data_IF_661525359417
#
_entry.id   IF_661525359417
#
_cell.length_a   1.000
_cell.length_b   1.000
_cell.length_c   1.000
_cell.angle_alpha   90.00
_cell.angle_beta   90.00
_cell.angle_gamma   90.00
#
_symmetry.space_group_name_H-M   'P 1'
#
loop_
_entity.id
_entity.type
_entity.pdbx_description
1 polymer ?
#
# COMPACT_ATOMS: atom_id res chain seq x y z
N UNK A 1 -8.13 20.94 -8.02
CA UNK A 1 -8.68 19.57 -7.47
C UNK A 1 -8.19 18.28 -8.35
N UNK A 2 -7.78 17.06 -8.05
CA UNK A 2 -7.02 16.11 -8.84
C UNK A 2 -8.38 15.31 -9.05
N UNK A 3 -8.76 15.03 -10.35
CA UNK A 3 -9.94 14.56 -10.40
C UNK A 3 -9.30 12.64 -10.69
N UNK A 4 -9.87 12.01 -10.07
CA UNK A 4 -9.16 10.35 -9.46
C UNK A 4 -10.07 9.43 -10.30
N UNK A 5 -9.56 8.52 -11.21
CA UNK A 5 -10.52 7.75 -11.65
C UNK A 5 -9.77 6.24 -10.74
N UNK A 6 -10.93 5.08 -10.75
CA UNK A 6 -10.34 4.12 -9.96
C UNK A 6 -10.68 2.49 -11.20
N UNK A 7 -10.10 2.05 -11.38
CA UNK A 7 -9.54 0.64 -12.14
C UNK A 7 -9.85 -0.77 -11.33
N UNK A 8 -10.77 -1.18 -10.87
CA UNK A 8 -11.01 -1.96 -9.57
C UNK A 8 -11.57 -1.94 -8.50
N UNK A 9 -12.39 -1.83 -7.80
CA UNK A 9 -13.56 -1.64 -6.36
C UNK A 9 -12.98 -2.89 -5.71
N UNK A 10 -12.07 -3.53 -5.41
CA UNK A 10 -11.94 -4.38 -4.46
C UNK A 10 -11.16 -3.56 -3.40
N UNK A 11 -10.69 -4.75 -2.30
CA UNK A 11 -10.45 -3.65 -1.40
C UNK A 11 -9.51 -2.66 -1.16
N UNK A 12 -8.45 -2.56 -1.79
CA UNK A 12 -7.39 -1.51 -2.40
C UNK A 12 -8.33 -0.31 -2.97
N UNK A 13 -9.61 -0.80 -3.98
CA UNK A 13 -10.12 0.36 -4.68
C UNK A 13 -10.70 1.21 -3.92
N UNK A 14 -11.80 0.48 -3.07
CA UNK A 14 -12.76 0.87 -2.14
C UNK A 14 -11.89 1.80 -0.48
N UNK A 15 -10.68 1.16 -0.38
CA UNK A 15 -10.04 2.17 0.48
C UNK A 15 -9.00 3.36 -0.09
N UNK A 16 -8.89 3.39 -1.15
CA UNK A 16 -8.28 4.50 -2.05
C UNK A 16 -9.62 5.56 -2.02
N UNK A 17 -10.42 5.12 -1.98
CA UNK A 17 -11.62 5.65 -2.40
C UNK A 17 -12.46 6.90 -0.90
N UNK A 18 -12.29 5.92 0.17
CA UNK A 18 -12.73 6.14 1.33
C UNK A 18 -11.43 6.99 2.00
N UNK A 19 -10.49 6.86 1.74
CA UNK A 19 -9.36 7.86 1.98
C UNK A 19 -9.18 8.98 1.49
N UNK A 20 -9.23 9.13 0.00
CA UNK A 20 -9.75 10.21 -0.66
C UNK A 20 -11.13 10.90 0.04
N UNK A 21 -11.78 10.59 0.48
CA UNK A 21 -13.08 11.44 1.15
C UNK A 21 -13.11 11.86 2.60
N UNK A 22 -12.17 11.18 2.63
CA UNK A 22 -11.98 10.82 4.37
C UNK A 22 -11.31 12.16 4.65
N UNK A 23 -9.50 12.27 3.98
CA UNK A 23 -8.41 12.65 4.20
C UNK A 23 -7.89 13.88 2.94
N UNK A 24 -8.81 13.52 2.01
CA UNK A 24 -8.09 14.40 0.87
C UNK A 24 -9.36 15.20 0.09
N UNK A 25 -10.30 15.09 0.46
CA UNK A 25 -11.58 16.04 -0.33
C UNK A 25 -11.17 17.10 -0.53
N UNK A 26 -10.21 17.88 -0.06
CA UNK A 26 -10.02 19.16 -0.63
C UNK A 26 -9.15 18.92 -1.96
N UNK A 27 -8.59 18.40 -1.85
CA UNK A 27 -7.27 18.12 -3.31
C UNK A 27 -8.30 16.91 -3.97
N UNK A 28 -8.50 15.73 -3.87
CA UNK A 28 -8.89 15.00 -4.52
C UNK A 28 -10.56 14.65 -4.70
N UNK A 29 -10.67 14.22 -5.96
CA UNK A 29 -12.14 13.77 -6.10
C UNK A 29 -12.40 12.91 -7.02
N UNK A 30 -13.01 11.86 -6.44
CA UNK A 30 -13.04 10.70 -7.73
C UNK A 30 -13.85 10.91 -8.42
N UNK A 31 -14.06 10.58 -9.80
CA UNK A 31 -14.38 11.01 -11.07
C UNK A 31 -15.74 9.57 -11.60
N UNK A 32 -14.58 8.44 -11.80
CA UNK A 32 -15.18 7.03 -12.02
C UNK A 32 -14.57 5.87 -11.47
N UNK A 33 -15.37 4.78 -12.12
CA UNK A 33 -15.09 3.99 -11.16
C UNK A 33 -15.63 2.42 -12.25
N UNK A 34 -14.17 1.91 -12.39
CA UNK A 34 -14.78 1.06 -13.19
C UNK A 34 -14.57 -0.59 -12.25
N UNK A 35 -15.92 -1.41 -12.04
CA UNK A 35 -15.80 -2.97 -11.64
C UNK A 35 -16.52 -3.87 -12.87
N UNK A 36 -16.57 -4.68 -12.48
CA UNK A 36 -17.53 -5.70 -13.42
C UNK A 36 -18.53 -5.84 -12.74
N UNK A 37 -18.94 -5.65 -11.72
CA UNK A 37 -20.13 -5.90 -10.50
C UNK A 37 -21.09 -4.93 -10.53
N UNK A 38 -22.32 -5.14 -10.26
CA UNK A 38 -23.61 -4.13 -10.26
C UNK A 38 -23.17 -3.02 -9.30
N UNK A 39 -23.86 -1.87 -9.58
CA UNK A 39 -23.78 -0.32 -9.28
C UNK A 39 -24.85 -0.70 -7.75
N UNK A 40 -25.47 -1.33 -7.42
CA UNK A 40 -25.86 -1.57 -6.10
C UNK A 40 -24.97 -2.09 -5.08
N UNK A 41 -24.61 -3.31 -5.96
CA UNK A 41 -23.28 -4.25 -4.74
C UNK A 41 -22.25 -3.34 -4.74
N UNK A 42 -21.37 -2.30 -5.35
CA UNK A 42 -20.54 -1.57 -5.47
C UNK A 42 -21.35 -0.33 -4.30
N UNK A 43 -22.37 0.04 -4.23
CA UNK A 43 -22.74 0.96 -3.07
C UNK A 43 -22.51 0.04 -1.77
N UNK A 44 -23.08 -1.17 -1.80
CA UNK A 44 -23.13 -1.95 -0.72
C UNK A 44 -22.03 -2.38 -0.22
N UNK A 45 -21.27 -2.92 -0.92
CA UNK A 45 -19.73 -3.19 -0.47
C UNK A 45 -18.60 -1.09 -0.14
N UNK A 46 -19.20 -0.22 -0.83
CA UNK A 46 -19.27 1.15 0.11
C UNK A 46 -19.34 1.53 1.00
N UNK A 47 -20.61 1.10 1.27
CA UNK A 47 -21.21 1.71 2.68
C UNK A 47 -20.62 0.30 3.73
N UNK A 48 -20.54 -0.86 3.59
CA UNK A 48 -20.31 -1.89 4.48
C UNK A 48 -18.73 -2.42 4.73
N UNK A 49 -18.41 -2.43 5.40
CA UNK A 49 -16.65 -3.11 5.96
C UNK A 49 -16.89 -3.81 6.91
N UNK A 50 -16.61 -4.90 6.85
CA UNK A 50 -16.20 -5.99 8.05
C UNK A 50 -15.12 -5.43 8.94
N UNK A 51 -13.69 -4.92 8.16
CA UNK A 51 -12.53 -4.33 8.82
C UNK A 51 -12.60 -2.61 9.10
N UNK A 52 -13.27 -1.93 8.30
CA UNK A 52 -13.36 -0.28 8.59
C UNK A 52 -14.40 0.25 8.74
N UNK A 53 -16.09 -0.68 8.91
CA UNK A 53 -17.15 -0.71 9.65
C UNK A 53 -17.64 0.24 8.38
N UNK A 54 -18.94 1.44 8.90
CA UNK A 54 -19.58 1.60 7.51
C UNK A 54 -19.18 2.89 7.21
N UNK A 55 -19.33 3.34 6.30
CA UNK A 55 -18.84 4.58 5.46
C UNK A 55 -19.26 5.84 6.36
N UNK A 56 -18.92 6.63 6.80
CA UNK A 56 -18.79 7.93 7.03
C UNK A 56 -19.75 8.95 5.95
N UNK A 57 -20.59 8.76 5.80
CA UNK A 57 -20.94 9.32 4.50
C UNK A 57 -22.33 8.54 4.06
N UNK A 58 -22.89 9.43 2.77
CA UNK A 58 -24.28 8.82 2.08
C UNK A 58 -23.77 8.51 0.75
N UNK A 59 -24.63 7.16 0.68
CA UNK A 59 -24.09 6.50 -0.61
C UNK A 59 -25.66 6.31 -1.22
N UNK A 60 -25.73 6.40 -2.45
CA UNK A 60 -26.62 5.86 -3.19
C UNK A 60 -26.70 5.54 -5.08
N UNK A 61 -27.13 5.07 -5.24
CA UNK A 61 -27.33 4.93 -6.70
C UNK A 61 -28.40 5.81 -7.81
N UNK A 62 -27.59 6.49 -8.53
CA UNK A 62 -28.99 7.26 -9.49
C UNK A 62 -28.83 7.27 -10.71
N UNK A 63 -29.58 6.66 -11.77
CA UNK A 63 -29.08 6.61 -13.20
C UNK A 63 -28.10 5.84 -13.34
N UNK A 64 -27.89 4.56 -12.87
CA UNK A 64 -26.80 3.92 -13.22
C UNK A 64 -25.22 4.37 -12.36
N UNK A 65 -25.59 5.68 -11.90
CA UNK A 65 -24.03 6.36 -11.16
C UNK A 65 -24.11 6.33 -9.59
N UNK A 66 -23.06 5.27 -9.08
CA UNK A 66 -22.92 6.25 -8.02
C UNK A 66 -22.80 7.74 -7.54
N UNK A 67 -23.67 8.10 -6.20
CA UNK A 67 -23.55 9.11 -5.96
C UNK A 67 -23.11 9.40 -4.71
N UNK A 68 -22.46 9.65 -4.10
CA UNK A 68 -21.21 9.79 -2.93
C UNK A 68 -21.58 11.41 -2.00
N UNK A 69 -22.19 11.15 -0.91
CA UNK A 69 -22.36 13.04 -0.94
C UNK A 69 -23.57 13.69 -1.83
N UNK A 70 -22.58 14.33 -2.31
CA UNK A 70 -23.55 15.26 -3.13
C UNK A 70 -22.77 14.77 -4.87
N UNK A 71 -21.72 14.03 -4.56
CA UNK A 71 -20.96 14.21 -6.18
C UNK A 71 -21.34 12.68 -6.95
N UNK A 72 -21.90 12.66 -7.86
CA UNK A 72 -22.21 11.80 -8.75
C UNK A 72 -20.88 11.10 -9.43
N UNK A 73 -20.60 10.07 -9.60
CA UNK A 73 -19.58 9.64 -9.74
C UNK A 73 -19.89 8.34 -11.07
N UNK A 74 -19.25 8.39 -12.71
CA UNK A 74 -19.47 7.41 -13.23
C UNK A 74 -19.32 6.23 -12.82
N UNK A 75 -20.13 4.85 -13.09
CA UNK A 75 -19.70 4.11 -13.29
C UNK A 75 -19.39 3.27 -14.20
N UNK A 76 -18.70 2.47 -14.71
CA UNK A 76 -18.26 1.43 -16.05
C UNK A 76 -17.82 -0.06 -15.68
N UNK A 77 -17.94 -1.00 -16.68
CA UNK A 77 -18.18 -2.66 -16.80
C UNK A 77 -17.24 -2.87 -17.49
N UNK A 78 -16.20 -2.51 -17.76
CA UNK A 78 -15.00 -3.15 -18.53
C UNK A 78 -14.27 -3.32 -18.25
N UNK A 79 -14.32 -4.88 -18.87
CA UNK A 79 -12.79 -5.73 -18.61
C UNK A 79 -11.39 -5.17 -19.66
N UNK A 80 -11.23 -4.61 -20.59
CA UNK A 80 -10.18 -3.55 -21.36
C UNK A 80 -10.47 -2.07 -21.08
N UNK A 81 -9.15 -1.69 -20.48
CA UNK A 81 -8.97 -0.50 -20.13
C UNK A 81 -9.08 0.64 -21.09
N UNK A 82 -8.57 0.04 -22.44
CA UNK A 82 -8.99 0.62 -23.86
C UNK A 82 -10.06 1.41 -23.52
N UNK A 83 -11.10 1.33 -23.20
CA UNK A 83 -12.61 1.34 -23.58
C UNK A 83 -13.37 1.99 -22.29
N UNK A 84 -12.66 2.15 -21.65
CA UNK A 84 -12.91 3.31 -20.19
C UNK A 84 -13.10 4.83 -20.50
N UNK A 85 -12.52 5.29 -21.09
CA UNK A 85 -13.00 6.49 -21.74
C UNK A 85 -12.84 7.68 -20.33
N UNK A 86 -12.00 7.67 -19.73
CA UNK A 86 -11.32 8.78 -19.03
C UNK A 86 -11.25 10.22 -19.20
N UNK A 87 -11.06 10.57 -20.50
CA UNK A 87 -11.07 11.47 -21.25
C UNK A 87 -12.85 12.48 -20.67
N UNK A 88 -13.82 11.53 -21.19
CA UNK A 88 -15.31 11.95 -20.68
C UNK A 88 -15.17 12.23 -19.12
N UNK A 89 -14.69 11.94 -18.26
CA UNK A 89 -14.70 12.50 -17.14
C UNK A 89 -13.39 13.29 -16.49
N UNK A 90 -12.62 13.35 -17.45
CA UNK A 90 -11.25 14.39 -17.44
C UNK A 90 -10.93 13.44 -16.10
N UNK A 91 -10.27 12.28 -16.29
CA UNK A 91 -9.42 11.68 -15.20
C UNK A 91 -7.60 12.39 -15.36
N UNK A 92 -7.25 12.66 -14.07
CA UNK A 92 -6.02 13.28 -14.48
C UNK A 92 -5.00 12.21 -13.88
N UNK A 93 -5.65 11.33 -12.71
CA UNK A 93 -4.37 10.16 -12.51
C UNK A 93 -5.78 8.95 -12.36
N UNK A 94 -5.37 8.06 -12.79
CA UNK A 94 -6.02 6.71 -12.15
C UNK A 94 -5.49 5.41 -11.57
N UNK A 95 -6.06 5.08 -10.55
CA UNK A 95 -5.43 3.89 -9.77
C UNK A 95 -6.31 2.77 -10.28
N UNK A 96 -5.11 1.85 -10.99
CA UNK A 96 -4.43 0.80 -11.67
C UNK A 96 -4.98 -0.51 -10.22
N UNK A 97 -6.18 -0.32 -9.79
CA UNK A 97 -6.47 -1.75 -8.23
C UNK A 97 -6.71 -2.93 -8.45
N UNK A 98 -6.52 -3.25 -10.03
CA UNK A 98 -7.33 -5.01 -10.62
C UNK A 98 -6.45 -6.08 -10.24
N UNK A 99 -4.74 -5.53 -10.31
CA UNK A 99 -4.38 -6.61 -10.16
C UNK A 99 -3.74 -7.18 -11.34
N UNK A 100 -4.07 -7.19 -12.22
CA UNK A 100 -4.08 -7.11 -13.45
C UNK A 100 -2.94 -6.81 -14.41
N UNK A 101 -3.20 -5.49 -14.69
CA UNK A 101 -2.37 -4.32 -15.49
C UNK A 101 -0.92 -4.00 -14.80
N UNK A 102 -0.05 -4.79 -14.39
CA UNK A 102 1.04 -4.11 -13.61
C UNK A 102 2.35 -4.18 -14.26
N UNK A 103 2.24 -3.83 -15.60
CA UNK A 103 2.97 -3.47 -16.34
C UNK A 103 3.14 -2.16 -17.20
N UNK A 104 3.83 -1.39 -17.70
CA UNK A 104 3.92 -0.07 -18.82
C UNK A 104 3.14 -0.33 -19.42
N UNK A 105 3.34 -1.37 -19.87
CA UNK A 105 2.50 -1.66 -21.18
C UNK A 105 0.54 -1.87 -21.11
N UNK A 106 0.43 -2.70 -20.26
CA UNK A 106 -0.88 -2.83 -20.21
C UNK A 106 -1.54 -1.80 -19.44
N UNK A 107 -0.40 -0.89 -18.09
CA UNK A 107 -1.54 -0.11 -17.40
C UNK A 107 -1.08 0.87 -18.66
N UNK A 108 -0.87 1.08 -19.66
CA UNK A 108 -0.30 2.05 -20.79
C UNK A 108 -1.89 2.12 -21.42
N UNK A 109 -2.71 1.27 -21.39
CA UNK A 109 -4.15 1.24 -21.86
C UNK A 109 -5.10 2.40 -21.16
N UNK A 110 -4.62 2.34 -20.14
CA UNK A 110 -5.75 3.71 -19.39
C UNK A 110 -5.09 5.14 -19.85
N UNK A 111 -4.04 5.58 -20.16
CA UNK A 111 -3.62 6.51 -21.30
C UNK A 111 -4.11 6.71 -22.26
N UNK A 112 -4.37 5.59 -23.04
CA UNK A 112 -4.96 5.34 -24.49
C UNK A 112 -6.27 5.91 -24.26
N UNK A 113 -7.21 5.54 -23.33
CA UNK A 113 -8.31 5.68 -22.88
C UNK A 113 -8.50 6.95 -22.08
N UNK A 114 -7.49 8.10 -21.91
CA UNK A 114 -7.57 9.31 -21.67
C UNK A 114 -7.15 10.02 -20.31
N UNK A 115 -6.54 8.90 -19.22
CA UNK A 115 -5.83 9.18 -18.14
C UNK A 115 -4.88 10.17 -18.55
N UNK A 116 -4.48 11.14 -18.01
CA UNK A 116 -3.00 11.74 -17.69
C UNK A 116 -2.09 11.19 -17.12
N UNK A 117 -2.72 10.56 -16.02
CA UNK A 117 -1.39 9.69 -15.18
C UNK A 117 -2.01 7.97 -14.94
N UNK A 118 -0.97 7.14 -14.66
CA UNK A 118 -1.76 5.82 -13.77
C UNK A 118 -0.44 5.57 -12.71
N UNK A 119 -1.21 5.09 -11.52
CA UNK A 119 -0.83 4.40 -10.47
C UNK A 119 -1.25 3.00 -10.58
N UNK A 120 0.26 2.29 -10.34
CA UNK A 120 -0.12 0.87 -10.17
C UNK A 120 -0.35 0.35 -8.38
N UNK A 121 -1.47 0.15 -8.23
CA UNK A 121 -1.74 -0.07 -6.76
C UNK A 121 -0.84 -1.69 -6.39
N UNK A 122 0.34 -1.89 -6.59
CA UNK A 122 0.95 -3.35 -6.61
C UNK A 122 2.51 -3.19 -7.26
N UNK A 123 3.45 -3.82 -6.57
CA UNK A 123 4.77 -3.56 -7.14
C UNK A 123 4.53 -4.18 -8.87
N UNK A 124 5.39 -3.30 -9.90
CA UNK A 124 5.51 -3.02 -11.47
C UNK A 124 5.97 -4.83 -11.37
N UNK A 125 5.93 -5.35 -12.52
CA UNK A 125 6.01 -6.54 -13.05
C UNK A 125 7.08 -6.71 -14.01
N UNK A 126 7.46 -5.32 -14.12
CA UNK A 126 8.70 -4.48 -15.23
C UNK A 126 9.52 -3.62 -14.96
N UNK A 127 10.46 -2.75 -15.83
CA UNK A 127 11.03 -1.74 -15.37
C UNK A 127 9.88 -0.52 -15.22
N UNK A 128 9.29 -0.62 -14.87
CA UNK A 128 8.14 0.40 -14.52
C UNK A 128 8.34 1.23 -13.07
N UNK A 129 9.20 2.28 -13.11
CA UNK A 129 9.16 3.03 -11.92
C UNK A 129 8.45 2.83 -10.53
N UNK A 130 9.00 2.24 -9.32
CA UNK A 130 7.90 2.37 -7.91
C UNK A 130 8.35 3.65 -7.40
N UNK A 131 7.83 4.02 -6.30
CA UNK A 131 8.03 5.18 -5.67
C UNK A 131 6.81 4.81 -4.27
N UNK A 132 8.18 4.70 -3.13
CA UNK A 132 7.32 4.94 -1.77
C UNK A 132 7.45 6.65 -1.19
N UNK A 133 5.84 7.12 -0.53
CA UNK A 133 6.12 8.66 -0.54
C UNK A 133 6.76 8.83 0.76
N UNK A 134 7.62 9.18 0.79
CA UNK A 134 8.93 10.04 1.95
C UNK A 134 9.82 9.53 2.18
N UNK A 135 10.05 7.95 1.04
CA UNK A 135 11.08 7.51 0.66
C UNK A 135 11.99 8.60 -0.45
N UNK A 136 11.45 8.07 -1.18
CA UNK A 136 12.03 8.29 -2.96
C UNK A 136 10.53 9.20 -3.79
N UNK A 137 9.11 9.74 -3.78
CA UNK A 137 8.78 10.49 -4.08
C UNK A 137 9.48 11.86 -4.95
N UNK A 138 10.70 12.33 -4.01
CA UNK A 138 11.04 13.45 -4.66
C UNK A 138 12.31 13.04 -5.74
N UNK A 139 12.47 11.80 -5.81
CA UNK A 139 12.81 11.65 -7.24
C UNK A 139 11.74 10.85 -8.70
N UNK A 140 10.77 11.60 -8.61
CA UNK A 140 9.51 11.77 -9.58
C UNK A 140 9.98 13.07 -10.38
N UNK A 141 9.80 12.44 -11.90
CA UNK A 141 10.48 13.24 -12.71
C UNK A 141 9.43 13.07 -13.88
N UNK A 142 8.38 13.03 -13.63
CA UNK A 142 7.29 13.41 -14.47
C UNK A 142 6.36 11.99 -15.76
N UNK A 143 7.19 10.90 -14.82
CA UNK A 143 6.40 9.96 -15.26
C UNK A 143 4.85 9.42 -15.98
N UNK A 144 4.29 8.93 -16.79
CA UNK A 144 3.18 8.79 -17.06
C UNK A 144 2.54 7.31 -16.38
N UNK A 145 3.20 6.54 -15.94
CA UNK A 145 2.84 5.52 -14.83
C UNK A 145 4.36 5.09 -14.58
N UNK A 146 3.32 4.84 -13.19
CA UNK A 146 4.09 4.65 -11.76
C UNK A 146 3.76 3.27 -10.91
N UNK A 147 4.44 2.50 -9.97
CA UNK A 147 3.77 1.70 -9.22
C UNK A 147 4.13 2.13 -7.65
N UNK A 148 3.51 2.00 -6.70
CA UNK A 148 3.20 2.71 -5.77
C UNK A 148 3.79 1.50 -5.01
N UNK A 149 4.21 0.78 -4.96
CA UNK A 149 4.99 -0.78 -4.54
C UNK A 149 3.90 -2.02 -4.01
N UNK A 150 4.55 -2.62 -2.89
CA UNK A 150 3.28 -2.86 -2.00
C UNK A 150 3.07 -2.12 -1.06
N UNK A 151 2.29 -2.22 -0.03
CA UNK A 151 1.85 -2.15 1.64
C UNK A 151 3.32 -2.73 2.06
N UNK A 152 3.64 -4.04 2.18
CA UNK A 152 4.89 -4.31 3.05
C UNK A 152 6.28 -3.66 2.55
N UNK A 153 6.47 -2.97 1.72
CA UNK A 153 7.32 -2.14 0.75
C UNK A 153 7.43 -0.92 1.60
N UNK A 154 6.13 -0.30 1.39
CA UNK A 154 5.71 0.97 2.04
C UNK A 154 5.71 1.07 3.44
N UNK A 155 6.06 -0.27 4.10
CA UNK A 155 6.15 -0.37 5.52
C UNK A 155 8.06 -0.66 5.66
N UNK A 156 8.66 -1.09 4.91
CA UNK A 156 9.96 -1.72 4.90
C UNK A 156 10.77 -0.46 4.43
N UNK A 157 10.64 0.40 3.50
CA UNK A 157 11.62 1.51 3.20
C UNK A 157 11.90 2.26 3.79
N UNK A 158 11.22 2.65 4.97
CA UNK A 158 11.02 4.17 5.67
C UNK A 158 12.18 3.71 6.79
N UNK A 159 12.08 2.36 7.58
CA UNK A 159 12.74 2.25 8.50
C UNK A 159 13.70 1.61 7.62
N UNK A 160 14.18 1.29 7.19
CA UNK A 160 15.55 0.37 5.97
C UNK A 160 16.11 1.74 5.98
N UNK A 161 14.78 3.06 5.26
CA UNK A 161 15.96 4.18 5.00
C UNK A 161 17.02 4.64 6.55
N UNK A 162 16.04 4.97 7.26
CA UNK A 162 16.69 5.47 8.78
C UNK A 162 17.88 4.91 8.93
N UNK A 163 18.18 3.68 9.10
CA UNK A 163 18.73 2.79 9.42
C UNK A 163 19.92 2.27 8.81
N UNK A 164 19.68 2.94 7.12
CA UNK A 164 20.93 2.53 6.22
C UNK A 164 21.72 4.22 6.60
N UNK A 165 20.87 5.28 6.36
CA UNK A 165 20.98 6.72 6.36
C UNK A 165 22.06 7.33 8.21
N UNK A 166 21.70 6.31 8.95
CA UNK A 166 22.59 6.60 10.16
C UNK A 166 23.35 5.71 10.97
N UNK A 167 23.53 4.45 10.10
CA UNK A 167 24.12 3.27 10.66
C UNK A 167 24.55 2.36 9.43
N UNK A 168 24.40 2.20 8.46
CA UNK A 168 24.22 1.66 7.13
C UNK A 168 23.89 -0.05 7.49
N UNK A 169 23.30 -0.38 6.81
CA UNK A 169 23.01 -1.85 6.27
C UNK A 169 23.81 -2.43 5.44
N UNK A 170 24.63 -3.31 6.28
CA UNK A 170 25.57 -4.83 5.49
C UNK A 170 24.40 -5.86 4.93
N UNK A 171 23.77 -6.05 5.26
CA UNK A 171 22.81 -7.49 4.88
C UNK A 171 21.29 -7.24 6.06
N UNK A 172 20.60 -7.54 5.35
CA UNK A 172 18.99 -8.42 6.46
C UNK A 172 18.34 -9.19 5.66
N UNK A 173 17.46 -9.66 6.82
CA UNK A 173 16.25 -10.48 6.37
C UNK A 173 14.95 -10.11 6.78
N UNK A 174 13.92 -10.20 6.56
CA UNK A 174 12.52 -9.53 6.53
C UNK A 174 12.14 -10.89 6.52
N UNK A 175 11.33 -10.76 7.85
CA UNK A 175 9.89 -11.36 8.03
C UNK A 175 8.74 -10.72 7.91
N UNK A 176 7.62 -10.74 7.47
CA UNK A 176 6.48 -10.00 7.62
C UNK A 176 5.74 -10.94 7.80
N UNK A 177 4.70 -11.06 9.29
CA UNK A 177 3.49 -11.81 9.91
C UNK A 177 2.28 -10.36 9.58
N UNK A 178 1.65 -11.26 8.43
CA UNK A 178 0.44 -10.21 7.40
C UNK A 178 -0.70 -11.10 7.60
N UNK A 179 -1.83 -10.09 7.61
CA UNK A 179 -3.24 -10.32 7.61
C UNK A 179 -3.50 -11.15 6.44
N UNK A 180 -4.57 -11.73 6.40
CA UNK A 180 -5.19 -12.23 5.41
C UNK A 180 -5.76 -11.62 4.04
N UNK A 181 -5.35 -11.81 2.86
CA UNK A 181 -6.10 -10.69 2.40
C UNK A 181 -7.09 -11.56 1.33
N UNK A 182 -7.78 -10.81 0.08
CA UNK A 182 -8.46 -11.61 -0.93
C UNK A 182 -7.91 -13.17 -1.75
N UNK A 183 -6.27 -13.20 -1.77
CA UNK A 183 -5.54 -14.07 -2.34
C UNK A 183 -5.95 -15.10 -1.36
N UNK A 184 -5.61 -15.31 -0.45
CA UNK A 184 -5.95 -16.43 0.78
C UNK A 184 -7.43 -16.91 0.54
N UNK A 185 -6.99 -18.62 0.77
CA UNK A 185 -8.75 -19.27 0.51
C UNK A 185 -9.24 -19.49 2.40
N UNK A 186 -10.27 -19.37 2.04
CA UNK A 186 -11.56 -19.18 3.36
C UNK A 186 -11.27 -21.43 3.56
N UNK A 187 -11.36 -21.85 3.04
CA UNK A 187 -10.78 -23.02 3.22
C UNK A 187 -9.88 -23.96 1.96
N UNK A 188 -9.56 -24.78 2.19
CA UNK A 188 -8.69 -25.44 1.58
C UNK A 188 -9.42 -25.53 -0.19
N UNK A 189 -8.59 -25.22 -0.99
CA UNK A 189 -9.02 -24.93 -2.34
C UNK A 189 -8.00 -25.16 -3.51
N UNK A 190 -8.19 -25.40 -4.54
CA UNK A 190 -6.90 -25.94 -5.63
C UNK A 190 -6.01 -24.18 -5.61
N UNK A 191 -4.99 -24.40 -5.97
CA UNK A 191 -3.18 -23.52 -5.89
C UNK A 191 -2.44 -23.92 -6.89
N UNK A 192 -2.28 -23.46 -8.37
CA UNK A 192 -1.55 -23.98 -9.56
C UNK A 192 -0.24 -23.47 -8.89
N UNK A 193 0.38 -22.47 -8.80
CA UNK A 193 1.57 -21.93 -8.23
C UNK A 193 2.15 -22.24 -6.85
N UNK A 194 1.50 -22.00 -6.13
CA UNK A 194 1.46 -22.16 -4.66
C UNK A 194 0.55 -22.99 -3.96
N UNK A 195 1.17 -24.44 -3.66
CA UNK A 195 0.12 -25.27 -2.65
C UNK A 195 -0.26 -24.95 -1.17
N UNK A 196 0.91 -24.34 -0.74
CA UNK A 196 0.29 -23.45 0.75
C UNK A 196 -0.91 -22.59 0.78
N UNK A 197 -0.70 -21.14 -0.59
CA UNK A 197 -1.39 -20.81 -0.76
C UNK A 197 -3.26 -20.90 -0.87
N UNK A 198 -3.01 -22.43 -1.38
CA UNK A 198 -4.33 -23.37 -1.75
C UNK A 198 -4.76 -23.58 0.12
N UNK A 199 -4.00 -23.69 0.95
CA UNK A 199 -4.78 -23.90 2.29
C UNK A 199 -5.64 -23.01 2.72
N UNK A 200 -6.68 -23.22 3.58
CA UNK A 200 -7.48 -22.64 4.23
C UNK A 200 -6.74 -21.52 5.27
N UNK A 201 -7.39 -20.40 5.37
CA UNK A 201 -6.38 -19.10 6.33
C UNK A 201 -7.01 -19.21 7.82
N UNK A 202 -8.04 -19.75 7.89
CA UNK A 202 -8.53 -19.87 9.51
C UNK A 202 -7.83 -20.49 10.73
N UNK A 203 -7.27 -21.45 9.97
CA UNK A 203 -6.63 -22.28 10.62
C UNK A 203 -5.17 -22.37 10.61
N UNK A 204 -4.37 -21.75 10.09
CA UNK A 204 -3.17 -21.89 9.33
C UNK A 204 -2.51 -20.81 9.73
N UNK A 205 -1.23 -21.00 9.95
CA UNK A 205 -0.35 -19.92 9.85
C UNK A 205 1.02 -20.31 8.20
N UNK A 206 0.33 -19.56 7.31
CA UNK A 206 0.99 -19.76 5.84
C UNK A 206 2.08 -18.88 5.49
N UNK A 207 3.22 -19.95 5.06
CA UNK A 207 4.48 -19.35 4.63
C UNK A 207 4.24 -19.02 3.49
N UNK A 208 4.78 -17.81 2.83
CA UNK A 208 4.68 -17.39 1.10
C UNK A 208 5.57 -16.41 1.50
N UNK A 209 6.08 -16.63 -0.23
CA UNK A 209 7.21 -15.60 -0.80
C UNK A 209 6.83 -14.53 -0.97
N UNK A 210 7.31 -13.77 -0.94
CA UNK A 210 7.08 -11.56 -0.65
C UNK A 210 8.23 -11.53 -1.86
N UNK A 211 7.76 -10.78 -2.81
CA UNK A 211 9.06 -9.37 -3.09
C UNK A 211 9.64 -8.35 -2.51
N UNK A 212 8.89 -8.08 -1.49
CA UNK A 212 8.79 -6.45 -1.07
C UNK A 212 10.05 -6.10 -0.74
N UNK A 213 10.51 -7.30 0.06
CA UNK A 213 12.29 -7.09 0.86
C UNK A 213 12.89 -6.21 -0.04
N UNK A 214 13.35 -7.23 -1.50
CA UNK A 214 13.77 -6.42 -2.50
C UNK A 214 13.14 -5.35 -3.71
N UNK A 215 12.31 -5.26 -3.18
CA UNK A 215 11.75 -4.47 -4.23
C UNK A 215 12.24 -2.66 -3.26
N UNK A 216 12.23 -3.19 -2.18
CA UNK A 216 13.36 -1.60 -1.27
C UNK A 216 14.35 -1.43 -1.66
N UNK A 217 15.08 -2.62 -2.91
CA UNK A 217 16.59 -1.86 -3.39
C UNK A 217 16.19 -1.26 -4.55
N UNK A 218 15.04 -1.43 -5.24
CA UNK A 218 14.19 -0.74 -6.53
C UNK A 218 14.27 0.90 -6.15
N UNK A 219 13.69 1.17 -4.77
CA UNK A 219 13.28 2.10 -4.03
C UNK A 219 14.20 3.09 -3.21
N UNK A 220 15.25 2.68 -3.30
CA UNK A 220 16.43 2.77 -2.36
C UNK A 220 18.15 2.14 -2.81
N UNK A 221 17.90 1.88 -3.99
CA UNK A 221 19.31 1.78 -4.71
C UNK A 221 20.71 1.26 -4.25
N UNK A 222 20.96 1.70 -3.27
CA UNK A 222 21.69 1.77 -1.75
C UNK A 222 22.12 0.15 -1.48
N UNK A 223 20.76 -0.17 -0.81
CA UNK A 223 20.01 -1.47 -0.64
C UNK A 223 19.84 -2.16 -1.69
N UNK A 224 19.98 -2.35 -3.00
CA UNK A 224 19.85 -2.97 -3.88
C UNK A 224 20.83 -4.71 -3.37
N UNK A 225 20.23 -5.56 -3.43
CA UNK A 225 20.99 -7.09 -3.04
C UNK A 225 21.48 -7.60 -1.65
N UNK A 226 21.14 -6.22 -0.63
CA UNK A 226 21.48 -6.11 0.74
C UNK A 226 20.01 -7.14 1.83
N UNK A 227 18.69 -6.60 1.16
CA UNK A 227 17.76 -7.05 1.47
C UNK A 227 16.94 -8.38 0.84
N UNK A 228 16.35 -9.43 1.58
CA UNK A 228 15.56 -10.93 0.89
C UNK A 228 14.79 -10.66 1.98
N UNK A 229 13.17 -11.71 1.61
CA UNK A 229 12.11 -11.81 2.77
C UNK A 229 11.63 -12.67 2.49
N UNK A 230 10.73 -13.16 3.27
CA UNK A 230 9.53 -14.08 2.76
C UNK A 230 8.37 -13.52 4.20
N UNK A 231 6.83 -14.14 3.95
CA UNK A 231 5.49 -13.61 4.51
C UNK A 231 5.41 -14.89 5.51
N UNK A 232 4.60 -15.12 6.52
CA UNK A 232 4.02 -15.78 7.12
C UNK A 232 2.33 -14.90 6.84
N UNK A 233 1.59 -15.80 6.63
CA UNK A 233 -0.45 -15.06 6.63
C UNK A 233 -0.85 -15.82 7.77
N UNK A 234 -1.54 -14.71 8.52
CA UNK A 234 -2.20 -15.49 9.55
C UNK A 234 -3.55 -14.77 9.70
N UNK A 235 -4.47 -15.61 10.33
CA UNK A 235 -6.37 -15.67 10.47
C UNK A 235 -6.32 -13.82 10.79
N UNK A 236 -5.88 -13.11 10.92
CA UNK A 236 -6.01 -11.76 11.42
C UNK A 236 -6.77 -10.82 9.85
N UNK A 237 -7.87 -10.06 10.54
CA UNK A 237 -8.37 -9.72 9.23
C UNK A 237 -7.45 -8.25 8.37
N UNK A 238 -6.92 -7.63 9.37
CA UNK A 238 -6.27 -6.18 9.05
C UNK A 238 -5.34 -6.38 9.77
N UNK A 239 -4.02 -5.19 9.54
CA UNK A 239 -2.87 -5.12 10.52
C UNK A 239 -2.00 -5.90 10.03
N UNK A 240 -0.84 -5.49 9.28
CA UNK A 240 0.72 -6.93 9.44
C UNK A 240 1.86 -6.06 10.12
N UNK A 241 3.06 -6.86 10.63
CA UNK A 241 4.22 -6.48 10.67
C UNK A 241 5.07 -7.04 10.37
N UNK A 242 6.08 -6.02 10.00
CA UNK A 242 7.60 -6.38 9.83
C UNK A 242 8.56 -6.93 10.85
N UNK A 243 9.17 -7.87 10.30
CA UNK A 243 10.07 -7.98 11.55
C UNK A 243 11.45 -8.06 10.56
N UNK A 244 12.46 -7.56 10.97
CA UNK A 244 13.54 -6.78 10.01
C UNK A 244 14.92 -7.02 11.03
N UNK A 245 15.36 -7.83 10.59
CA UNK A 245 16.80 -8.43 11.46
C UNK A 245 17.86 -8.26 10.56
N UNK A 246 18.78 -7.56 10.82
CA UNK A 246 19.55 -6.64 10.48
C UNK A 246 21.02 -6.43 10.88
N UNK A 247 21.95 -6.49 10.11
CA UNK A 247 23.58 -6.14 10.50
C UNK A 247 23.96 -4.64 9.97
N UNK A 248 24.14 -3.99 10.71
CA UNK A 248 24.62 -2.76 10.77
C UNK A 248 26.23 -2.17 10.40
N UNK A 249 26.58 -1.46 9.82
CA UNK A 249 28.42 -0.83 9.15
C UNK A 249 28.69 -0.30 10.40
N UNK A 250 28.06 0.63 11.52
CA UNK A 250 28.28 0.85 12.47
C UNK A 250 27.51 0.75 13.32
N UNK A 251 28.24 0.50 14.98
CA UNK A 251 27.29 -0.10 16.04
C UNK A 251 26.67 0.76 16.72
N UNK A 252 25.22 0.73 16.86
CA UNK A 252 24.37 0.75 17.49
C UNK A 252 23.69 0.13 18.47
N UNK A 253 22.83 0.96 19.63
CA UNK A 253 22.40 0.43 20.91
C UNK A 253 21.15 0.51 20.37
N UNK A 254 19.90 -0.38 20.50
CA UNK A 254 18.96 -0.35 20.61
C UNK A 254 17.96 1.20 21.18
N UNK A 255 18.64 1.72 21.76
CA UNK A 255 18.62 3.35 22.20
C UNK A 255 18.99 4.44 21.25
N UNK A 256 19.85 3.91 20.20
CA UNK A 256 20.20 4.93 19.34
C UNK A 256 19.66 5.18 18.18
N UNK A 257 19.28 3.09 17.87
CA UNK A 257 18.37 2.97 16.94
C UNK A 257 16.73 3.77 17.23
N UNK A 258 16.22 3.86 18.79
CA UNK A 258 15.22 4.39 18.80
C UNK A 258 15.18 6.15 18.87
N UNK A 259 16.19 6.61 19.27
CA UNK A 259 16.12 8.01 18.54
C UNK A 259 16.54 8.37 17.26
N UNK A 260 16.75 7.88 16.18
CA UNK A 260 17.04 8.37 15.12
C UNK A 260 15.41 7.58 14.53
N UNK A 261 14.60 7.00 15.12
CA UNK A 261 13.41 6.23 14.48
C UNK A 261 12.55 7.31 14.54
N UNK A 262 12.65 7.83 16.34
CA UNK A 262 11.90 8.84 17.01
C UNK A 262 12.25 10.04 15.73
N UNK A 263 13.15 10.92 15.76
CA UNK A 263 13.66 11.74 15.36
C UNK A 263 13.09 11.61 13.93
N UNK A 264 13.31 11.20 12.72
CA UNK A 264 12.87 10.66 11.44
C UNK A 264 11.08 10.63 11.67
N UNK A 265 10.53 9.94 12.76
CA UNK A 265 9.08 10.29 12.84
C UNK A 265 8.59 11.69 12.75
N UNK A 266 8.88 12.25 13.46
CA UNK A 266 8.72 13.76 13.49
C UNK A 266 9.42 14.67 12.94
N UNK A 267 10.12 14.30 12.31
CA UNK A 267 10.76 14.97 11.20
C UNK A 267 10.79 14.91 9.66
N UNK A 268 11.48 14.44 8.69
CA UNK A 268 11.54 13.83 7.67
C UNK A 268 10.70 12.76 7.52
N UNK A 269 9.95 12.18 7.77
CA UNK A 269 9.09 10.83 8.16
C UNK A 269 7.77 11.26 8.09
N UNK A 270 7.55 12.47 8.96
CA UNK A 270 6.09 13.18 9.62
C UNK A 270 5.00 12.43 8.43
N UNK A 271 3.96 11.66 9.22
CA UNK A 271 3.11 11.31 8.38
C UNK A 271 3.42 10.23 7.61
N UNK A 272 4.63 9.29 7.78
CA UNK A 272 5.11 7.76 6.79
C UNK A 272 5.27 7.13 8.13
N UNK A 273 6.26 7.47 8.79
CA UNK A 273 6.83 6.51 9.79
C UNK A 273 6.15 7.30 10.97
N UNK A 274 5.63 6.38 11.69
CA UNK A 274 5.40 6.34 13.12
C UNK A 274 6.05 5.82 13.88
N UNK A 275 5.73 6.21 15.18
CA UNK A 275 6.38 5.56 17.01
C UNK A 275 5.92 5.27 17.95
N UNK A 276 5.99 4.57 18.48
CA UNK A 276 5.33 3.96 20.03
C UNK A 276 6.40 3.35 21.40
N UNK A 277 5.93 3.70 22.35
CA UNK A 277 6.58 2.92 23.47
C UNK A 277 5.37 2.26 23.87
N UNK A 278 4.59 2.47 23.67
CA UNK A 278 3.06 1.67 23.99
C UNK A 278 3.54 0.03 23.89
N UNK A 279 2.58 -1.18 25.47
CA UNK A 279 2.59 -2.44 24.65
C UNK A 279 1.35 -2.26 23.65
N UNK A 280 1.38 -2.28 22.24
CA UNK A 280 0.86 -2.34 21.72
C UNK A 280 0.35 -3.68 20.60
N UNK A 281 -0.39 -3.84 19.79
CA UNK A 281 -0.80 -5.10 19.43
C UNK A 281 -1.27 -4.59 17.81
N UNK A 282 -1.61 -5.42 16.89
CA UNK A 282 -2.07 -5.48 15.59
C UNK A 282 -3.49 -4.42 15.62
N UNK A 283 -4.58 -4.84 16.28
CA UNK A 283 -5.35 -4.02 16.45
C UNK A 283 -5.56 -2.49 16.62
N UNK A 284 -4.52 -2.08 17.50
CA UNK A 284 -4.22 -1.11 17.86
C UNK A 284 -3.86 0.07 16.54
N UNK A 285 -3.38 -0.15 15.52
CA UNK A 285 -2.82 0.25 14.42
C UNK A 285 -4.47 0.36 13.30
N UNK A 286 -5.19 0.05 13.32
CA UNK A 286 -6.43 -0.13 12.35
C UNK A 286 -7.05 1.19 12.20
N UNK A 287 -6.73 1.46 10.69
CA UNK A 287 -7.06 2.99 10.44
C UNK A 287 -6.11 4.03 10.73
N UNK A 288 -5.06 3.27 11.19
CA UNK A 288 -3.43 4.60 11.23
C UNK A 288 -3.34 4.40 9.77
N UNK A 289 -3.14 5.59 9.08
CA UNK A 289 -2.60 6.34 8.11
C UNK A 289 -1.20 6.13 7.77
N UNK A 290 -0.20 6.23 9.05
CA UNK A 290 0.98 6.15 8.38
C UNK A 290 1.44 4.44 7.64
N UNK A 291 2.52 4.18 7.19
CA UNK A 291 2.67 2.78 6.61
C UNK A 291 4.14 2.52 7.10
N UNK A 292 4.32 2.69 8.60
CA UNK A 292 5.16 2.61 9.27
C UNK A 292 5.40 2.71 10.40
N UNK A 293 4.62 1.68 11.33
CA UNK A 293 5.26 2.55 13.07
C UNK A 293 6.06 1.58 13.54
N UNK A 294 6.99 2.24 13.96
CA UNK A 294 8.24 1.72 14.77
C UNK A 294 7.64 1.68 16.01
N UNK A 295 8.18 0.07 16.40
CA UNK A 295 7.64 -0.30 17.84
C UNK A 295 9.44 -0.41 19.02
N UNK A 296 8.79 0.61 19.71
CA UNK A 296 10.61 0.54 20.92
C UNK A 296 10.71 -0.13 21.02
N UNK A 297 9.64 -1.04 21.78
CA UNK A 297 9.86 -2.18 23.14
C UNK A 297 9.94 -3.26 22.45
N UNK A 298 9.19 -3.85 21.04
CA UNK A 298 9.14 -4.96 20.40
C UNK A 298 10.69 -5.12 19.71
N UNK A 299 11.58 -4.61 19.67
CA UNK A 299 13.05 -4.71 18.81
C UNK A 299 13.97 -5.31 19.84
N UNK A 300 14.63 -5.85 19.61
CA UNK A 300 16.01 -6.75 20.54
C UNK A 300 17.30 -6.55 19.79
N UNK A 301 18.40 -6.57 20.28
CA UNK A 301 19.38 -6.48 19.56
C UNK A 301 20.26 -7.65 20.44
N UNK A 302 21.40 -8.28 19.48
CA UNK A 302 22.11 -9.53 20.06
C UNK A 302 23.46 -8.96 20.83
N UNK A 303 24.33 -7.86 19.50
CA UNK A 303 25.23 -7.05 19.97
C UNK A 303 24.87 -5.98 19.75
N UNK A 304 26.34 -5.11 18.92
CA UNK A 304 26.24 -3.40 18.82
C UNK A 304 26.11 -3.85 17.27
N UNK A 305 25.97 -4.29 16.78
CA UNK A 305 25.47 -4.08 15.20
C UNK A 305 24.34 -5.19 14.97
N UNK A 306 23.88 -6.27 15.13
CA UNK A 306 22.81 -7.18 14.83
C UNK A 306 21.75 -6.85 15.67
N UNK A 307 20.85 -5.99 14.85
CA UNK A 307 19.21 -5.83 15.56
C UNK A 307 18.28 -6.65 14.77
N UNK A 308 17.07 -6.83 15.57
CA UNK A 308 16.03 -7.00 14.97
C UNK A 308 15.08 -5.92 15.47
N UNK A 309 14.34 -5.42 14.46
CA UNK A 309 13.62 -4.11 14.43
C UNK A 309 11.75 -4.68 13.82
N UNK A 310 11.27 -4.22 14.52
CA UNK A 310 9.79 -4.29 14.31
C UNK A 310 8.96 -2.95 13.87
N UNK A 311 8.16 -3.50 13.00
CA UNK A 311 7.29 -1.76 12.61
C UNK A 311 5.69 -2.54 11.91
N UNK A 312 4.54 -1.90 13.05
CA UNK A 312 3.73 -2.20 12.17
C UNK A 312 3.31 -1.58 11.39
N UNK A 313 2.36 -1.94 10.37
CA UNK A 313 1.22 -1.46 9.17
C UNK A 313 -0.14 -1.83 9.34
N UNK A 314 -0.98 -0.54 9.02
CA UNK A 314 -2.46 -1.33 8.77
C UNK A 314 -2.47 -0.84 6.85
N UNK A 315 -1.99 -2.60 6.57
CA UNK A 315 -1.88 -3.15 5.01
C UNK A 315 -2.93 -2.00 4.24
N UNK A 316 -4.15 -1.90 4.53
CA UNK A 316 -4.85 -1.30 3.67
C UNK A 316 -5.39 -0.12 3.50
N UNK A 317 -5.10 0.43 4.93
CA UNK A 317 -5.45 1.76 4.96
C UNK A 317 -4.31 2.90 4.73
N UNK A 318 -3.53 2.75 5.79
CA UNK A 318 -2.16 3.13 5.83
C UNK A 318 -1.73 3.18 3.68
N UNK A 319 -1.91 2.28 3.30
CA UNK A 319 -1.32 1.92 2.08
C UNK A 319 -2.19 3.04 1.25
N UNK A 320 -3.30 2.97 1.44
CA UNK A 320 -4.44 3.68 0.41
C UNK A 320 -4.02 5.12 0.70
N UNK A 321 -4.02 5.74 1.40
CA UNK A 321 -3.12 6.93 2.06
C UNK A 321 -2.23 7.16 1.00
N UNK A 322 -1.41 6.17 0.90
CA UNK A 322 -0.27 6.67 0.40
C UNK A 322 -0.26 6.91 -0.87
N UNK A 323 -1.55 6.28 -1.47
CA UNK A 323 -1.65 6.29 -2.92
C UNK A 323 -1.94 7.30 -3.20
N UNK A 324 -2.86 8.13 -2.29
CA UNK A 324 -3.50 9.30 -2.59
C UNK A 324 -2.86 10.31 -2.73
N UNK A 325 -1.40 10.01 -1.95
CA UNK A 325 -0.54 11.20 -1.66
C UNK A 325 0.57 10.82 -3.34
N UNK A 326 0.59 9.84 -3.29
CA UNK A 326 1.08 9.67 -4.97
C UNK A 326 0.57 10.66 -6.13
N UNK A 327 -0.60 10.09 -5.77
CA UNK A 327 -1.50 10.79 -6.79
C UNK A 327 -1.52 12.40 -7.02
N UNK A 328 -1.30 12.86 -5.73
CA UNK A 328 -0.79 14.47 -5.59
C UNK A 328 0.15 14.66 -6.34
N UNK A 329 2.03 14.08 -5.72
CA UNK A 329 2.69 14.08 -5.83
C UNK A 329 2.43 14.24 -7.67
N UNK A 330 2.30 13.25 -8.28
CA UNK A 330 2.12 12.88 -10.02
C UNK A 330 1.54 13.63 -10.66
N UNK A 331 0.61 14.61 -9.95
CA UNK A 331 -0.67 15.73 -10.47
C UNK A 331 -0.04 16.75 -10.28
N UNK A 332 1.31 17.19 -9.24
CA UNK A 332 2.26 18.01 -9.22
C UNK A 332 1.91 19.24 -8.36
N UNK A 333 0.85 18.15 -7.67
CA UNK A 333 0.53 19.24 -6.81
C UNK A 333 1.40 18.82 -5.02
#
# INVERSE_FOLDING_TARGET
MIKLGINGFGRIGRMVFRAAVANFGNDIQVVGINDLLDADYLAYMLKYDSVHGRFDGEVAVEDGALVVNVNKIRLTAEMDPVNLKWNEVDADVVVESTGFFLTDETARKHIQAGAKKVIMSAPSKDATPMFVYGVNHTTYAGQDIISNASCTTNCLAPIAKVLNDKFGIVKGLMTTVHAATATQKTVDGPSKKDWRGGRGILENIIPSSTGAAKAVGKVLPVLNGKLTGMAFRVPTSDVSVVDLTVVLEKEASMADICAAMKEASEGELKGVLGYTEDAVVSTDFRGCANTSIFDAKAGISLDSNFAKIVSWYDNEWGYSNKVCEMARVIAGK
#
